data_IF_440996769075
#
_entry.id   IF_440996769075
#
_cell.length_a   1.000
_cell.length_b   1.000
_cell.length_c   1.000
_cell.angle_alpha   90.00
_cell.angle_beta   90.00
_cell.angle_gamma   90.00
#
_symmetry.space_group_name_H-M   'P 1'
#
loop_
_entity.id
_entity.type
_entity.pdbx_description
1 polymer ?
#
# COMPACT_ATOMS: atom_id res chain seq x y z
N UNK A 1 -6.36 3.06 6.87
CA UNK A 1 -5.42 3.58 6.35
C UNK A 1 -4.71 4.42 6.07
N UNK A 2 -5.37 4.97 4.61
CA UNK A 2 -5.32 6.24 4.10
C UNK A 2 -5.23 7.32 4.79
N UNK A 3 -6.22 7.92 6.13
CA UNK A 3 -6.48 8.72 6.87
C UNK A 3 -5.34 8.73 7.69
N UNK A 4 -4.78 7.44 8.31
CA UNK A 4 -3.25 7.51 9.45
C UNK A 4 -2.35 7.52 8.03
N UNK A 5 -2.21 7.52 6.99
CA UNK A 5 -1.35 8.02 5.97
C UNK A 5 -1.20 9.77 6.28
N UNK A 6 -2.37 10.48 5.61
CA UNK A 6 -2.35 11.74 5.48
C UNK A 6 -1.68 12.43 6.77
N UNK A 7 -2.26 11.93 7.82
CA UNK A 7 -1.87 12.57 9.14
C UNK A 7 -0.50 12.32 9.25
N UNK A 8 0.48 11.22 9.21
CA UNK A 8 1.82 11.12 9.01
C UNK A 8 2.78 11.58 8.08
N UNK A 9 2.44 12.11 7.00
CA UNK A 9 2.80 12.74 5.97
C UNK A 9 2.03 13.97 6.34
N UNK A 10 1.90 14.51 7.09
CA UNK A 10 1.48 15.72 7.74
C UNK A 10 0.41 16.81 6.51
N UNK A 11 -0.47 15.98 5.73
CA UNK A 11 -1.31 16.76 4.70
C UNK A 11 -2.05 17.99 5.72
N UNK A 12 -2.50 18.74 4.78
CA UNK A 12 -3.43 19.47 5.19
C UNK A 12 -4.79 19.17 5.71
N UNK A 13 -5.41 19.87 6.84
CA UNK A 13 -6.37 19.16 7.10
C UNK A 13 -7.54 19.39 5.92
N UNK A 14 -7.47 20.46 5.41
CA UNK A 14 -8.57 21.10 4.01
C UNK A 14 -8.71 19.86 3.46
N UNK A 15 -7.18 19.25 2.43
CA UNK A 15 -7.13 18.16 1.68
C UNK A 15 -7.50 16.92 2.28
N UNK A 16 -7.26 16.59 3.08
CA UNK A 16 -7.53 15.51 3.68
C UNK A 16 -9.12 15.47 3.90
N UNK A 17 -10.06 16.37 4.28
CA UNK A 17 -11.52 17.05 3.79
C UNK A 17 -12.00 15.92 2.60
N UNK A 18 -11.45 17.23 1.46
CA UNK A 18 -11.48 17.35 0.30
C UNK A 18 -11.75 16.03 -0.20
N UNK A 19 -10.59 15.30 0.28
CA UNK A 19 -10.35 13.41 0.08
C UNK A 19 -11.71 12.79 0.51
N UNK A 20 -11.94 12.83 1.86
CA UNK A 20 -12.55 12.19 2.12
C UNK A 20 -14.41 12.70 1.97
N UNK A 21 -14.44 14.11 1.28
CA UNK A 21 -15.66 14.28 0.82
C UNK A 21 -15.73 13.80 -1.02
N UNK A 22 -14.35 13.29 -1.51
CA UNK A 22 -14.27 12.64 -2.62
C UNK A 22 -14.46 11.52 -2.85
N UNK A 23 -14.46 10.82 -1.72
CA UNK A 23 -14.80 9.09 -1.93
C UNK A 23 -15.71 9.02 -1.13
N UNK A 24 -16.36 9.83 -0.42
CA UNK A 24 -17.37 9.75 0.46
C UNK A 24 -18.76 9.11 -0.18
N UNK A 25 -18.84 9.59 -1.55
CA UNK A 25 -20.01 8.97 -2.20
C UNK A 25 -19.83 8.58 -4.33
N UNK A 26 -18.85 7.88 -3.55
CA UNK A 26 -17.71 7.23 -4.65
C UNK A 26 -18.65 5.52 -5.31
N UNK A 27 -19.34 6.14 -6.67
CA UNK A 27 -20.02 4.77 -7.53
C UNK A 27 -19.34 4.53 -8.29
N UNK A 28 -19.85 3.36 -8.76
CA UNK A 28 -19.25 2.70 -9.98
C UNK A 28 -20.30 2.13 -10.36
N UNK A 29 -20.21 2.49 -12.41
CA UNK A 29 -21.09 1.47 -12.97
C UNK A 29 -20.10 0.98 -14.19
N UNK A 30 -20.70 -0.72 -14.25
CA UNK A 30 -19.94 -0.98 -15.70
C UNK A 30 -21.33 -0.94 -16.83
N UNK A 31 -20.57 -0.73 -17.57
CA UNK A 31 -20.95 -0.41 -19.15
C UNK A 31 -20.19 -1.41 -20.18
N UNK A 32 -21.09 -2.48 -20.84
CA UNK A 32 -20.94 -3.06 -21.84
C UNK A 32 -21.50 -2.55 -23.62
N UNK A 33 -21.32 -3.01 -24.55
CA UNK A 33 -21.78 -2.91 -25.69
C UNK A 33 -23.18 -3.20 -25.85
N UNK A 34 -24.06 -3.91 -24.77
CA UNK A 34 -25.37 -4.43 -24.93
C UNK A 34 -26.19 -4.09 -23.41
N UNK A 35 -25.40 -3.67 -22.16
CA UNK A 35 -25.70 -3.04 -20.99
C UNK A 35 -25.26 -2.91 -20.12
N UNK A 36 -26.01 -1.76 -19.01
CA UNK A 36 -24.90 -0.83 -18.05
C UNK A 36 -25.56 -1.62 -16.66
N UNK A 37 -24.77 -1.79 -16.05
CA UNK A 37 -25.06 -2.31 -14.49
C UNK A 37 -25.76 -1.43 -13.60
N UNK A 38 -26.62 -1.42 -12.49
CA UNK A 38 -26.64 -0.38 -11.80
C UNK A 38 -25.41 0.33 -11.30
N UNK A 39 -25.90 1.50 -10.54
CA UNK A 39 -24.93 2.43 -9.66
C UNK A 39 -24.13 0.83 -8.63
N UNK A 40 -23.15 1.13 -8.01
CA UNK A 40 -22.68 0.00 -7.13
C UNK A 40 -21.59 0.98 -6.05
N UNK A 41 -22.18 1.40 -5.15
CA UNK A 41 -21.51 2.50 -3.84
C UNK A 41 -19.99 1.55 -3.88
N UNK A 42 -18.72 2.28 -3.70
CA UNK A 42 -17.68 1.84 -3.43
C UNK A 42 -17.69 2.00 -1.67
N UNK A 43 -17.42 1.30 -0.90
CA UNK A 43 -17.40 1.61 0.33
C UNK A 43 -15.82 1.13 0.76
N UNK A 44 -15.20 0.23 0.39
CA UNK A 44 -13.79 -0.08 0.83
C UNK A 44 -12.95 0.15 0.06
N UNK A 45 -11.61 0.54 0.22
CA UNK A 45 -10.64 0.91 -0.74
C UNK A 45 -10.78 2.48 -1.56
N UNK A 46 -9.73 2.41 -2.07
CA UNK A 46 -9.85 3.17 -3.79
C UNK A 46 -10.18 2.61 -5.24
N UNK A 47 -10.69 3.58 -5.54
CA UNK A 47 -11.22 2.95 -7.21
C UNK A 47 -10.10 2.91 -8.14
N UNK A 48 -9.68 1.58 -8.85
CA UNK A 48 -8.91 1.76 -9.30
C UNK A 48 -8.96 2.42 -10.83
N UNK A 49 -7.87 3.02 -11.43
CA UNK A 49 -8.11 4.05 -12.55
C UNK A 49 -8.58 5.68 -12.41
N UNK A 50 -8.72 5.52 -11.01
CA UNK A 50 -8.64 7.20 -10.41
C UNK A 50 -7.13 7.41 -10.12
N UNK A 51 -6.95 9.10 -10.52
CA UNK A 51 -5.97 9.90 -10.95
C UNK A 51 -4.96 9.53 -9.61
N UNK A 52 -5.86 9.94 -8.04
CA UNK A 52 -5.49 10.23 -7.39
C UNK A 52 -5.00 8.80 -6.25
N UNK A 53 -6.06 7.77 -6.57
CA UNK A 53 -5.62 6.37 -5.98
C UNK A 53 -4.42 5.91 -6.34
N UNK A 54 -3.46 5.97 -6.95
CA UNK A 54 -2.07 5.35 -6.93
C UNK A 54 -1.20 6.49 -6.07
N UNK A 55 -1.48 7.40 -5.80
CA UNK A 55 -0.77 8.55 -4.66
C UNK A 55 -1.31 7.92 -3.39
N UNK A 56 -2.70 7.98 -2.80
CA UNK A 56 -2.98 6.95 -1.80
C UNK A 56 -2.80 6.06 -1.54
N UNK A 57 -2.43 5.01 -2.36
CA UNK A 57 -1.83 3.54 -2.29
C UNK A 57 -0.43 3.62 -1.54
N UNK A 58 0.38 4.55 -2.73
CA UNK A 58 1.76 4.67 -2.28
C UNK A 58 2.20 4.72 -1.15
N UNK A 59 0.98 6.24 -0.41
CA UNK A 59 1.66 6.56 0.96
C UNK A 59 0.80 5.38 1.94
N UNK A 60 -0.18 4.92 1.77
CA UNK A 60 -0.60 4.15 2.67
C UNK A 60 0.83 2.57 2.66
N UNK A 61 0.89 1.85 1.64
CA UNK A 61 2.08 1.06 1.44
C UNK A 61 3.36 1.92 1.98
N UNK A 62 3.84 3.12 2.12
CA UNK A 62 4.89 3.52 2.94
C UNK A 62 4.75 3.69 4.02
N UNK A 63 3.67 3.63 4.89
CA UNK A 63 3.66 3.21 6.20
C UNK A 63 3.47 2.07 6.62
N UNK A 64 3.56 0.99 5.65
CA UNK A 64 3.12 -0.19 6.41
C UNK A 64 5.39 -0.46 5.89
N UNK A 65 5.58 -0.28 5.04
CA UNK A 65 7.15 -0.45 5.01
C UNK A 65 8.23 0.54 5.69
N UNK A 66 8.00 1.43 6.17
CA UNK A 66 8.37 2.34 7.41
C UNK A 66 8.58 1.13 9.08
N UNK A 67 6.96 0.86 8.74
CA UNK A 67 7.12 -0.05 10.52
C UNK A 67 7.46 -1.43 10.26
N UNK A 68 7.87 -2.13 8.72
CA UNK A 68 8.38 -3.12 8.53
C UNK A 68 9.93 -3.17 8.38
N UNK A 69 10.48 -1.60 7.98
CA UNK A 69 11.81 -1.58 7.81
C UNK A 69 12.25 -1.24 9.00
N UNK A 70 11.48 -0.87 10.34
CA UNK A 70 12.37 -0.94 11.59
C UNK A 70 12.49 -2.04 12.13
N UNK A 71 12.19 -3.54 11.51
CA UNK A 71 12.31 -5.06 12.12
C UNK A 71 13.39 -5.52 10.42
N UNK A 72 13.58 -5.21 9.74
CA UNK A 72 14.60 -5.20 8.97
C UNK A 72 15.82 -5.03 8.80
N UNK A 73 17.05 -5.65 9.88
CA UNK A 73 18.18 -5.61 10.08
C UNK A 73 19.03 -5.58 8.40
N UNK A 74 19.83 -4.96 8.24
CA UNK A 74 21.00 -4.53 7.21
C UNK A 74 21.13 -6.03 6.55
N UNK A 75 21.62 -6.07 5.41
CA UNK A 75 21.53 -7.98 4.42
C UNK A 75 22.85 -6.98 4.24
N UNK A 76 23.96 -7.77 4.43
CA UNK A 76 25.32 -7.87 3.92
C UNK A 76 25.16 -8.69 2.66
N UNK A 77 25.47 -8.52 1.33
CA UNK A 77 25.49 -9.46 0.40
C UNK A 77 27.07 -9.92 0.63
N UNK A 78 27.52 -11.05 0.08
CA UNK A 78 28.91 -11.28 -0.65
C UNK A 78 29.48 -10.51 -1.06
N UNK A 79 30.77 -9.90 -1.28
CA UNK A 79 31.37 -9.30 -1.67
C UNK A 79 31.12 -7.18 -1.42
N UNK A 80 30.54 -7.22 -0.04
CA UNK A 80 30.64 -5.41 -0.02
C UNK A 80 29.26 -5.09 -0.45
N UNK A 81 28.24 -5.91 -1.01
CA UNK A 81 27.40 -4.83 -1.76
C UNK A 81 26.14 -5.24 -0.64
N UNK A 82 25.93 -3.82 -0.29
CA UNK A 82 24.69 -3.96 0.53
C UNK A 82 23.33 -3.75 -0.33
N UNK A 83 22.56 -4.07 -0.25
CA UNK A 83 21.08 -3.63 -0.19
C UNK A 83 20.30 -3.86 0.78
N UNK A 84 19.46 -2.36 0.43
CA UNK A 84 18.08 -2.65 1.39
C UNK A 84 17.39 -3.75 1.43
N UNK A 85 16.79 -4.05 2.85
CA UNK A 85 16.55 -5.27 3.18
C UNK A 85 14.82 -5.25 2.94
N UNK A 86 13.82 -4.48 2.25
CA UNK A 86 12.88 -4.36 1.93
C UNK A 86 12.85 -3.30 0.99
N UNK A 87 12.00 -3.81 -0.30
CA UNK A 87 11.98 -2.77 -1.70
C UNK A 87 10.47 -3.38 -1.87
N UNK A 88 10.00 -2.57 -2.95
CA UNK A 88 8.51 -2.59 -2.80
C UNK A 88 8.33 -1.69 -4.29
N UNK A 89 7.45 -2.03 -5.01
CA UNK A 89 6.85 -1.38 -6.27
C UNK A 89 5.44 -1.98 -6.10
N UNK A 90 4.99 -0.49 -5.42
CA UNK A 90 2.95 -0.53 -5.29
C UNK A 90 2.63 -1.78 -4.90
N UNK A 91 2.12 -2.73 -5.03
CA UNK A 91 1.48 -3.92 -4.60
C UNK A 91 2.83 -5.45 -4.32
N UNK A 92 3.59 -5.10 -5.29
CA UNK A 92 5.16 -6.14 -5.26
C UNK A 92 5.81 -5.59 -4.03
N UNK A 93 5.84 -6.09 -2.61
CA UNK A 93 6.68 -6.17 -1.82
C UNK A 93 7.98 -7.41 -1.57
N UNK A 94 9.13 -6.62 -1.64
CA UNK A 94 10.50 -7.94 -1.58
C UNK A 94 11.17 -8.00 -0.59
N UNK A 95 11.51 -8.73 0.89
CA UNK A 95 12.26 -8.95 1.55
C UNK A 95 13.34 -9.95 1.45
N UNK A 96 14.74 -8.97 1.65
CA UNK A 96 16.12 -9.79 1.62
C UNK A 96 16.45 -10.25 2.89
N UNK A 97 16.75 -11.31 2.93
CA UNK A 97 17.20 -12.09 4.58
C UNK A 97 18.83 -12.52 4.18
N UNK A 98 19.54 -12.10 4.64
CA UNK A 98 21.02 -12.87 5.14
C UNK A 98 20.97 -14.78 4.47
N UNK A 99 19.93 -14.98 5.63
CA UNK A 99 20.23 -16.53 6.38
C UNK A 99 18.57 -17.19 6.04
N UNK A 100 18.42 -18.60 5.16
CA UNK A 100 17.25 -19.12 4.99
C UNK A 100 16.32 -19.18 6.20
N UNK A 101 17.07 -19.63 7.23
CA UNK A 101 16.14 -19.73 8.54
C UNK A 101 15.29 -18.31 9.26
N UNK A 102 15.91 -17.45 8.82
CA UNK A 102 15.19 -15.65 9.10
C UNK A 102 14.36 -15.77 7.70
N UNK A 103 14.38 -16.66 6.25
CA UNK A 103 13.48 -15.52 5.72
C UNK A 103 12.20 -17.14 6.24
N UNK A 104 12.43 -17.88 6.13
CA UNK A 104 10.97 -18.92 6.42
C UNK A 104 10.54 -18.17 7.88
N UNK A 105 11.28 -17.96 8.48
CA UNK A 105 10.27 -17.39 10.05
C UNK A 105 9.49 -16.72 9.88
N UNK A 106 9.86 -15.30 8.61
CA UNK A 106 9.33 -14.10 8.30
C UNK A 106 8.27 -14.50 7.43
N UNK A 107 8.17 -15.45 6.57
CA UNK A 107 7.02 -15.89 5.62
C UNK A 107 6.37 -16.51 6.43
N UNK A 108 6.38 -17.36 7.37
CA UNK A 108 5.85 -18.34 8.40
C UNK A 108 4.61 -17.28 9.17
N UNK A 109 5.36 -16.17 9.75
CA UNK A 109 4.46 -15.09 10.30
C UNK A 109 3.76 -13.79 9.32
N UNK A 110 3.97 -13.90 8.57
CA UNK A 110 3.23 -13.30 7.26
C UNK A 110 1.89 -14.33 6.84
N UNK A 111 2.31 -15.55 6.63
CA UNK A 111 0.90 -16.12 5.84
C UNK A 111 0.04 -16.43 6.90
N UNK A 112 -0.19 -15.98 8.28
CA UNK A 112 -0.58 -15.98 9.51
C UNK A 112 -1.50 -14.57 9.87
N UNK A 113 -1.57 -13.82 9.10
CA UNK A 113 -2.44 -12.89 8.95
C UNK A 113 -3.26 -12.55 7.74
#
# INVERSE_FOLDING_TARGET
>A
MIQLALRMYHVPKDIQVMLDDYFSGFRVRFSTISYATDWINLEIGIAMGCTISPILFVMAMEVILKAAGDCAGPVNLVGGCYMPPLEAFVDETNIICSKEDETCRKLERLDVL
#
